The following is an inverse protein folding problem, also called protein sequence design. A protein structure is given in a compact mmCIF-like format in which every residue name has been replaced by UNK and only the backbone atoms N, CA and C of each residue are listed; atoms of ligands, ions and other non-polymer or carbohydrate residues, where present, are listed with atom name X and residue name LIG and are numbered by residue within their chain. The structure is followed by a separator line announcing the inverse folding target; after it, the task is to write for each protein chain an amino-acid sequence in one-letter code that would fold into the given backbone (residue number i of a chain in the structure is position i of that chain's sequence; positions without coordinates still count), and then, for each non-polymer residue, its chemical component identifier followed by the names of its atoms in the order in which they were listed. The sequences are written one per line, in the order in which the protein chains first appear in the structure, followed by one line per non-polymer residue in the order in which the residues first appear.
data_IF_034952076366
#
_entry.id   IF_034952076366
#
_cell.length_a   1.000
_cell.length_b   1.000
_cell.length_c   1.000
_cell.angle_alpha   90.00
_cell.angle_beta   90.00
_cell.angle_gamma   90.00
#
_symmetry.space_group_name_H-M   'P 1'
#
loop_
_entity.id
_entity.type
_entity.pdbx_description
1 polymer ?
#
# COMPACT_ATOMS: atom_id res chain seq x y z
N UNK A 1 15.50 1.39 55.28
CA UNK A 1 15.61 1.45 53.64
C UNK A 1 14.60 2.15 53.32
N UNK A 2 14.54 3.34 52.88
CA UNK A 2 14.10 4.25 52.50
C UNK A 2 13.86 4.56 50.60
N UNK A 3 13.08 3.93 50.35
CA UNK A 3 12.66 4.45 48.91
C UNK A 3 12.22 5.57 48.03
N UNK A 4 12.98 5.79 47.63
CA UNK A 4 13.13 7.55 47.24
C UNK A 4 12.65 7.14 45.83
N UNK A 5 11.21 7.66 45.46
CA UNK A 5 10.30 8.23 44.06
C UNK A 5 10.93 9.22 43.71
N UNK A 6 11.30 9.21 42.82
CA UNK A 6 11.85 10.62 41.69
C UNK A 6 10.70 10.46 40.64
N UNK A 7 10.11 11.71 41.06
CA UNK A 7 9.02 12.14 39.52
C UNK A 7 9.34 13.34 39.71
N UNK A 8 9.71 12.82 38.07
CA UNK A 8 9.81 13.88 36.98
C UNK A 8 8.40 14.86 36.72
N UNK A 9 8.35 15.94 37.11
CA UNK A 9 8.15 16.86 36.82
C UNK A 9 8.26 17.78 35.65
N UNK A 10 7.56 18.05 34.64
CA UNK A 10 8.02 19.06 33.40
C UNK A 10 7.11 19.90 33.90
N UNK A 11 8.11 21.05 33.74
CA UNK A 11 7.25 22.57 33.48
C UNK A 11 7.59 22.93 32.72
N UNK A 12 6.63 23.34 32.06
CA UNK A 12 5.51 23.97 31.14
C UNK A 12 5.92 25.72 30.94
N UNK A 13 7.24 26.10 30.55
CA UNK A 13 7.44 27.34 30.80
C UNK A 13 6.32 27.89 29.13
N UNK A 14 5.37 29.02 29.95
CA UNK A 14 4.76 30.15 29.08
C UNK A 14 5.39 30.92 29.11
N UNK A 15 5.95 31.45 27.77
CA UNK A 15 6.37 33.08 27.78
C UNK A 15 5.19 34.02 26.96
N UNK A 16 4.84 34.69 27.94
CA UNK A 16 4.01 36.30 27.56
C UNK A 16 5.28 36.92 26.89
N UNK A 17 4.49 37.22 25.76
CA UNK A 17 5.06 38.47 24.70
C UNK A 17 4.22 39.58 24.85
N UNK A 18 4.39 40.76 25.24
CA UNK A 18 4.05 41.93 25.94
C UNK A 18 4.08 42.32 24.36
N UNK A 19 3.03 43.49 23.79
CA UNK A 19 2.93 44.49 22.76
C UNK A 19 3.76 45.48 23.12
N UNK A 20 4.78 45.85 22.28
CA UNK A 20 5.33 47.10 21.82
C UNK A 20 4.73 47.75 20.45
N UNK A 21 3.79 48.60 20.44
CA UNK A 21 3.06 49.80 19.39
C UNK A 21 4.78 50.75 18.95
N UNK A 22 4.89 50.10 17.76
CA UNK A 22 6.01 51.58 17.23
C UNK A 22 5.14 51.34 15.65
N UNK A 23 4.87 52.67 15.65
CA UNK A 23 4.41 53.62 14.88
C UNK A 23 4.34 53.00 13.00
N UNK A 24 3.44 53.52 12.02
CA UNK A 24 3.63 53.37 11.26
C UNK A 24 4.65 54.54 10.04
N UNK A 25 4.93 53.20 9.40
CA UNK A 25 5.71 54.41 7.67
C UNK A 25 4.98 53.17 6.35
N UNK A 26 4.12 53.51 5.80
CA UNK A 26 3.97 53.33 4.44
C UNK A 26 4.63 52.91 3.57
N UNK A 27 4.59 51.47 3.01
CA UNK A 27 5.06 50.91 2.21
C UNK A 27 4.58 50.10 1.41
N UNK A 28 3.98 50.21 0.80
CA UNK A 28 3.34 49.90 -0.48
C UNK A 28 4.07 48.36 -0.77
N UNK A 29 3.92 47.41 -0.24
CA UNK A 29 3.80 45.76 -0.67
C UNK A 29 2.64 45.90 -1.73
N UNK A 30 2.78 45.74 -3.09
CA UNK A 30 2.01 45.29 -4.27
C UNK A 30 2.23 43.14 -3.65
N UNK A 31 1.27 43.49 -3.15
CA UNK A 31 0.81 41.80 -3.25
C UNK A 31 1.08 40.67 -4.55
N UNK A 32 2.08 40.29 -4.21
CA UNK A 32 1.95 39.16 -5.54
C UNK A 32 1.06 37.97 -5.21
N UNK A 33 0.06 38.26 -5.69
CA UNK A 33 -1.03 37.32 -5.64
C UNK A 33 -0.10 36.12 -6.72
N UNK A 34 0.41 35.14 -5.77
CA UNK A 34 0.85 34.01 -6.44
C UNK A 34 -0.24 33.22 -6.56
N UNK A 35 -0.87 33.29 -7.85
CA UNK A 35 -1.83 32.19 -8.87
C UNK A 35 -1.67 30.91 -8.89
N UNK A 36 -1.78 30.20 -7.56
CA UNK A 36 -2.01 28.67 -7.88
C UNK A 36 -2.90 28.24 -8.34
N UNK A 37 -2.80 28.32 -9.63
CA UNK A 37 -3.30 27.35 -10.45
C UNK A 37 -2.82 26.12 -10.07
N UNK A 38 -3.27 25.30 -9.45
CA UNK A 38 -3.40 24.32 -9.24
C UNK A 38 -3.58 23.33 -10.57
N UNK A 39 -3.05 22.96 -11.20
CA UNK A 39 -3.10 22.13 -12.24
C UNK A 39 -4.34 21.11 -11.91
N UNK A 40 -4.88 21.20 -12.08
CA UNK A 40 -6.35 20.11 -11.88
C UNK A 40 -5.69 18.76 -12.67
N UNK A 41 -5.83 17.97 -11.84
CA UNK A 41 -5.18 16.64 -12.39
C UNK A 41 -5.70 15.88 -13.51
N UNK A 42 -6.03 15.32 -14.81
CA UNK A 42 -6.37 15.27 -15.22
C UNK A 42 -6.38 13.91 -15.04
N UNK A 43 -7.80 13.12 -14.90
CA UNK A 43 -7.94 11.62 -14.79
C UNK A 43 -8.60 11.00 -15.75
N UNK A 44 -7.85 9.68 -16.15
CA UNK A 44 -8.54 9.09 -17.66
C UNK A 44 -9.74 8.45 -16.92
N UNK A 45 -10.69 8.77 -18.23
CA UNK A 45 -12.55 8.85 -17.71
C UNK A 45 -12.34 7.20 -18.34
N UNK A 46 -12.08 6.31 -19.58
CA UNK A 46 -12.29 5.84 -20.37
C UNK A 46 -12.44 4.23 -19.07
N UNK A 47 -13.26 3.58 -19.31
CA UNK A 47 -12.70 1.89 -18.29
C UNK A 47 -11.82 1.06 -18.95
N UNK A 48 -10.09 1.51 -18.20
CA UNK A 48 -9.05 1.32 -18.95
C UNK A 48 -8.60 -0.10 -17.78
N UNK A 49 -9.81 -0.71 -17.22
CA UNK A 49 -9.02 -1.64 -15.93
C UNK A 49 -8.91 -2.95 -16.85
N UNK A 50 -8.58 -3.66 -16.21
CA UNK A 50 -8.04 -5.33 -17.25
C UNK A 50 -9.42 -6.34 -16.16
N UNK A 51 -10.34 -5.48 -15.59
CA UNK A 51 -11.11 -6.65 -15.39
C UNK A 51 -12.79 -5.71 -15.75
N UNK A 52 -13.61 -6.50 -16.20
CA UNK A 52 -15.27 -5.55 -16.85
C UNK A 52 -15.65 -5.32 -15.52
N UNK A 53 -16.15 -4.16 -16.14
CA UNK A 53 -17.00 -3.31 -15.34
C UNK A 53 -18.70 -4.11 -15.33
N UNK A 54 -18.53 -3.73 -13.62
CA UNK A 54 -19.87 -4.32 -13.24
C UNK A 54 -21.19 -3.29 -13.14
N UNK A 55 -22.40 -3.88 -13.62
CA UNK A 55 -23.39 -3.81 -13.80
C UNK A 55 -24.14 -3.24 -12.15
N UNK A 56 -23.75 -3.62 -11.06
CA UNK A 56 -23.96 -3.99 -9.78
C UNK A 56 -23.83 -2.24 -8.75
N UNK A 57 -22.67 -1.56 -9.62
CA UNK A 57 -21.98 -1.12 -8.52
C UNK A 57 -21.99 0.63 -9.77
N UNK A 58 -21.87 1.65 -9.01
CA UNK A 58 -21.44 2.69 -9.34
C UNK A 58 -19.92 3.08 -9.21
N UNK A 59 -19.48 3.42 -10.12
CA UNK A 59 -18.20 4.02 -10.01
C UNK A 59 -17.88 5.34 -10.43
N UNK A 60 -17.21 6.11 -9.83
CA UNK A 60 -16.82 7.81 -10.24
C UNK A 60 -14.95 7.28 -9.58
N UNK A 61 -14.09 8.07 -11.06
CA UNK A 61 -12.94 8.65 -10.29
C UNK A 61 -13.04 9.79 -9.66
N UNK A 62 -12.26 9.59 -8.39
CA UNK A 62 -12.29 10.84 -6.94
C UNK A 62 -10.52 11.46 -6.76
N UNK A 63 -10.64 12.57 -6.76
CA UNK A 63 -8.90 12.27 -5.65
C UNK A 63 -9.19 12.94 -4.25
N UNK A 64 -8.31 12.74 -3.88
CA UNK A 64 -7.82 13.55 -2.35
C UNK A 64 -6.48 13.74 -1.65
N UNK A 65 -6.43 14.40 -0.67
CA UNK A 65 -4.74 14.75 -0.29
C UNK A 65 -4.42 14.12 0.89
N UNK A 66 -3.42 13.58 0.78
CA UNK A 66 -2.64 12.82 2.15
C UNK A 66 -2.17 14.27 3.10
N UNK A 67 -1.51 13.88 3.75
CA UNK A 67 -0.86 14.76 5.09
C UNK A 67 0.59 15.70 4.61
N UNK A 68 0.63 14.88 3.20
CA UNK A 68 2.14 15.63 3.04
C UNK A 68 1.29 16.65 1.94
N UNK A 69 0.08 16.42 1.57
CA UNK A 69 -0.41 17.24 0.21
C UNK A 69 -0.16 16.74 -0.98
N UNK A 70 0.19 15.26 -0.97
CA UNK A 70 0.21 14.52 -2.43
C UNK A 70 -1.51 13.98 -2.14
N UNK A 71 -1.51 14.76 -4.06
CA UNK A 71 -2.90 14.63 -4.45
C UNK A 71 -3.18 13.03 -4.50
N UNK A 72 -3.66 11.75 -4.35
CA UNK A 72 -4.20 10.57 -4.66
C UNK A 72 -5.00 10.39 -5.89
N UNK A 73 -5.39 9.62 -6.47
CA UNK A 73 -6.23 9.22 -7.62
C UNK A 73 -7.14 8.14 -7.23
N UNK A 74 -8.38 7.77 -7.34
CA UNK A 74 -8.71 6.78 -6.62
C UNK A 74 -10.02 6.13 -7.85
N UNK A 75 -10.66 5.11 -7.44
CA UNK A 75 -11.51 4.39 -8.14
C UNK A 75 -12.46 4.38 -7.39
N UNK A 76 -13.60 5.22 -7.21
CA UNK A 76 -14.90 4.96 -5.89
C UNK A 76 -15.67 4.10 -6.52
N UNK A 77 -16.52 2.98 -5.88
CA UNK A 77 -17.36 2.08 -6.13
C UNK A 77 -18.35 1.83 -4.98
N UNK A 78 -19.40 2.24 -5.67
CA UNK A 78 -20.81 2.97 -4.63
C UNK A 78 -22.08 1.53 -5.03
N UNK A 79 -22.49 0.58 -3.82
CA UNK A 79 -23.14 -0.78 -4.22
C UNK A 79 -24.44 -0.03 -4.81
N UNK A 80 -25.00 0.20 -5.87
CA UNK A 80 -26.75 0.09 -6.37
C UNK A 80 -27.69 -0.05 -5.42
N UNK A 81 -29.03 0.60 -5.74
CA UNK A 81 -29.93 0.62 -4.68
C UNK A 81 -29.82 0.34 -2.59
N UNK A 82 -29.31 0.80 -2.44
CA UNK A 82 -28.30 1.07 -0.70
C UNK A 82 -29.48 2.03 -0.47
N UNK A 83 -29.44 1.45 0.96
CA UNK A 83 -29.74 2.97 2.00
C UNK A 83 -29.23 3.25 2.77
N UNK A 84 -28.98 4.43 3.73
CA UNK A 84 -28.22 4.65 4.94
C UNK A 84 -26.81 4.85 4.80
N UNK A 85 -26.32 4.92 5.87
CA UNK A 85 -24.76 4.90 5.63
C UNK A 85 -23.97 3.11 6.03
N UNK A 86 -23.68 2.74 4.72
CA UNK A 86 -22.49 1.78 4.77
C UNK A 86 -21.33 1.94 5.52
N UNK A 87 -20.93 0.28 5.43
CA UNK A 87 -19.60 0.27 6.07
C UNK A 87 -19.27 0.14 4.45
N UNK A 88 -17.31 0.95 4.91
CA UNK A 88 -15.96 1.06 3.94
C UNK A 88 -14.94 0.27 4.09
N UNK A 89 -14.75 0.00 2.76
CA UNK A 89 -13.13 -0.59 2.62
C UNK A 89 -12.10 0.08 1.34
N UNK A 90 -10.91 0.97 2.11
CA UNK A 90 -9.64 0.98 0.99
C UNK A 90 -9.04 0.19 0.91
N UNK A 91 -8.86 0.17 -0.28
CA UNK A 91 -7.94 -1.12 -1.02
C UNK A 91 -6.56 -0.38 -1.89
N UNK A 92 -5.49 -1.22 -2.00
CA UNK A 92 -4.47 -0.93 -2.56
C UNK A 92 -3.24 -2.09 -2.80
N UNK A 93 -2.17 -2.11 -4.07
CA UNK A 93 -2.06 -2.94 -3.97
C UNK A 93 -1.90 -4.08 -5.81
N UNK A 94 -1.28 -3.99 -6.02
CA UNK A 94 0.43 -4.77 -5.63
C UNK A 94 1.42 -3.45 -5.61
N UNK A 95 2.28 -3.93 -4.95
CA UNK A 95 3.13 -2.71 -5.53
C UNK A 95 4.13 -2.61 -6.20
N UNK A 96 4.19 -1.76 -7.58
CA UNK A 96 4.34 -1.09 -8.77
C UNK A 96 3.25 -1.26 -9.31
N UNK A 97 2.03 -1.57 -9.02
CA UNK A 97 0.71 -2.10 -10.09
C UNK A 97 -0.01 -0.30 -10.06
N UNK A 98 -0.92 -0.44 -10.79
CA UNK A 98 -1.96 0.94 -10.43
C UNK A 98 -3.37 -0.03 -10.06
N UNK A 99 -4.02 0.91 -9.48
CA UNK A 99 -5.88 0.80 -9.21
C UNK A 99 -6.81 0.32 -10.36
N UNK A 100 -6.67 -0.17 -11.63
CA UNK A 100 -6.88 -0.65 -12.81
C UNK A 100 -6.33 -1.88 -12.68
N UNK A 101 -6.08 -2.60 -11.96
CA UNK A 101 -5.17 -3.86 -11.86
C UNK A 101 -5.95 -4.70 -10.68
N UNK A 102 -5.30 -5.10 -9.63
CA UNK A 102 -5.75 -6.26 -8.86
C UNK A 102 -6.43 -5.16 -7.87
N UNK A 103 -6.57 -4.45 -7.13
CA UNK A 103 -6.73 -3.39 -6.90
C UNK A 103 -8.36 -3.37 -6.93
N UNK A 104 -8.58 -2.51 -7.99
CA UNK A 104 -9.65 -2.74 -8.63
C UNK A 104 -11.02 -3.27 -8.61
N UNK A 105 -10.11 -4.58 -8.96
CA UNK A 105 -10.82 -6.09 -9.46
C UNK A 105 -11.57 -6.26 -7.92
N UNK A 106 -10.52 -6.33 -6.46
CA UNK A 106 -11.28 -6.80 -5.55
C UNK A 106 -12.18 -5.46 -4.85
N UNK A 107 -11.78 -4.01 -5.14
CA UNK A 107 -12.86 -2.89 -4.35
C UNK A 107 -14.32 -3.23 -5.28
N UNK A 108 -14.28 -3.34 -6.57
CA UNK A 108 -15.59 -3.29 -7.57
C UNK A 108 -15.92 -4.98 -6.88
N UNK A 109 -15.51 -5.94 -6.51
CA UNK A 109 -16.25 -7.10 -5.69
C UNK A 109 -16.51 -7.52 -4.68
N UNK A 110 -16.15 -6.34 -4.44
CA UNK A 110 -16.68 -6.11 -2.31
C UNK A 110 -17.17 -4.49 -2.56
N UNK A 111 -17.61 -4.46 -3.47
CA UNK A 111 -19.03 -3.25 -3.43
C UNK A 111 -19.90 -4.27 -3.75
N UNK A 112 -19.70 -4.84 -5.13
CA UNK A 112 -20.70 -6.00 -5.30
C UNK A 112 -21.38 -6.59 -3.62
N UNK A 113 -20.65 -7.35 -3.44
CA UNK A 113 -21.16 -7.59 -1.32
C UNK A 113 -21.71 -6.51 -0.64
N UNK A 114 -21.71 -5.11 -0.75
CA UNK A 114 -22.30 -4.22 0.02
C UNK A 114 -21.87 -3.38 0.65
N UNK A 115 -20.12 -2.98 0.47
CA UNK A 115 -19.12 -2.22 1.44
C UNK A 115 -19.20 -0.93 -0.43
N UNK A 116 -19.14 0.21 0.45
CA UNK A 116 -18.42 1.16 -0.32
C UNK A 116 -17.20 1.06 -0.24
N UNK A 117 -16.55 1.19 -1.32
CA UNK A 117 -14.72 0.77 -1.53
C UNK A 117 -14.09 1.68 -2.70
N UNK A 118 -13.02 1.72 -2.31
CA UNK A 118 -12.08 2.85 -2.89
C UNK A 118 -10.52 2.05 -3.27
N UNK A 119 -10.54 1.94 -4.67
CA UNK A 119 -9.00 1.82 -5.15
C UNK A 119 -8.25 2.49 -5.19
N UNK A 120 -7.35 2.86 -4.65
CA UNK A 120 -6.32 3.93 -5.03
C UNK A 120 -5.25 3.95 -5.38
N UNK A 121 -4.49 4.66 -6.50
CA UNK A 121 -3.11 4.94 -6.36
C UNK A 121 -2.23 5.13 -5.37
N UNK A 122 -1.69 4.74 -5.17
CA UNK A 122 -0.31 5.58 -4.03
C UNK A 122 0.85 6.28 -4.70
N UNK A 123 0.98 7.55 -3.48
CA UNK A 123 1.74 8.57 -3.66
C UNK A 123 3.10 7.85 -4.49
N UNK A 124 3.14 9.15 -5.71
CA UNK A 124 4.20 9.22 -6.70
C UNK A 124 3.99 8.08 -8.07
N UNK A 125 3.30 7.11 -7.68
CA UNK A 125 2.66 6.06 -9.05
C UNK A 125 1.27 6.09 -9.62
N UNK A 126 1.19 5.52 -10.58
CA UNK A 126 -0.21 5.68 -11.34
C UNK A 126 -0.31 7.46 -11.61
N UNK A 127 -1.87 7.73 -11.59
CA UNK A 127 -2.15 8.94 -11.80
C UNK A 127 -2.28 10.09 -10.45
N UNK A 128 -1.60 9.26 -9.24
CA UNK A 128 -1.60 10.09 -8.25
C UNK A 128 -0.08 10.60 -8.13
N UNK A 129 -0.28 12.27 -7.71
CA UNK A 129 0.80 13.01 -8.42
C UNK A 129 2.38 12.79 -6.69
N UNK A 130 2.68 13.75 -7.12
CA UNK A 130 4.31 13.13 -6.33
C UNK A 130 5.31 13.16 -6.97
N UNK A 131 6.58 13.34 -7.06
CA UNK A 131 7.76 13.81 -7.28
C UNK A 131 8.88 13.63 -6.09
N UNK A 132 10.35 13.01 -6.91
CA UNK A 132 10.17 12.16 -7.79
C UNK A 132 8.99 11.08 -8.36
N UNK A 133 8.50 10.52 -9.51
CA UNK A 133 7.45 9.40 -9.84
C UNK A 133 8.17 8.23 -9.00
N UNK A 134 7.59 7.70 -8.59
CA UNK A 134 7.96 5.94 -9.12
C UNK A 134 8.57 5.72 -7.12
N UNK A 135 8.63 7.22 -6.34
CA UNK A 135 9.26 6.71 -5.25
C UNK A 135 8.64 5.79 -4.55
N UNK A 136 9.28 4.48 -3.90
CA UNK A 136 8.77 3.49 -2.70
C UNK A 136 9.11 4.86 -1.34
N UNK A 137 7.95 4.85 -0.63
CA UNK A 137 8.13 5.51 0.79
C UNK A 137 7.72 4.27 1.99
N UNK A 138 8.08 3.92 2.89
CA UNK A 138 7.66 3.33 3.88
C UNK A 138 6.38 4.12 4.71
N UNK A 139 6.82 5.24 4.91
CA UNK A 139 5.85 6.08 5.77
C UNK A 139 4.75 6.75 5.13
N UNK A 140 5.06 7.41 3.95
CA UNK A 140 4.11 7.92 2.69
C UNK A 140 2.87 7.18 2.36
N UNK A 141 3.53 5.38 1.85
CA UNK A 141 2.66 4.73 1.85
C UNK A 141 1.73 3.86 2.45
N UNK A 142 2.40 4.12 3.75
CA UNK A 142 1.21 3.44 5.09
C UNK A 142 0.49 4.69 4.99
N UNK A 143 0.61 6.04 5.49
CA UNK A 143 -0.41 7.34 5.43
C UNK A 143 -1.43 7.03 4.42
N UNK A 144 -0.98 6.58 3.17
CA UNK A 144 -1.96 7.25 1.74
C UNK A 144 -3.07 6.43 2.55
N UNK A 145 -3.10 4.45 3.00
CA UNK A 145 -4.08 4.06 3.58
C UNK A 145 -5.42 5.15 4.78
N UNK A 146 -4.99 5.71 5.88
CA UNK A 146 -4.73 6.96 7.22
C UNK A 146 -5.47 7.89 5.84
N UNK A 147 -5.15 8.65 4.62
CA UNK A 147 -5.78 9.44 3.60
C UNK A 147 -6.89 9.28 2.97
N UNK A 148 -6.69 7.38 2.38
CA UNK A 148 -8.26 6.97 2.36
C UNK A 148 -9.21 6.83 2.90
N UNK A 149 -9.01 6.69 4.31
CA UNK A 149 -10.08 6.66 5.67
C UNK A 149 -10.47 8.00 5.94
N UNK A 150 -9.61 9.00 5.28
CA UNK A 150 -10.13 10.22 5.80
C UNK A 150 -11.16 10.52 4.46
N UNK A 151 -11.29 10.07 3.48
CA UNK A 151 -11.23 10.59 2.41
C UNK A 151 -13.08 9.61 2.54
N UNK A 152 -13.04 8.59 2.87
CA UNK A 152 -14.32 7.85 3.13
C UNK A 152 -15.00 7.91 3.82
N UNK A 153 -14.31 8.58 5.56
CA UNK A 153 -15.24 8.93 6.27
C UNK A 153 -15.71 10.30 6.26
N UNK A 154 -15.28 11.06 4.89
CA UNK A 154 -16.22 12.54 4.56
C UNK A 154 -17.73 12.42 3.83
N UNK A 155 -17.90 10.93 2.94
CA UNK A 155 -18.67 11.14 1.92
C UNK A 155 -19.78 10.46 3.23
N UNK A 156 -20.84 10.79 2.58
CA UNK A 156 -22.67 11.31 3.68
C UNK A 156 -22.89 9.71 3.44
N UNK A 157 -22.79 8.82 2.40
CA UNK A 157 -23.03 7.42 2.49
C UNK A 157 -22.09 6.66 2.97
N UNK A 158 -21.01 6.68 3.88
CA UNK A 158 -20.52 6.15 4.81
C UNK A 158 -20.42 6.67 6.23
N UNK A 159 -20.38 5.40 6.97
CA UNK A 159 -20.24 5.30 7.99
C UNK A 159 -19.33 5.47 8.78
N UNK A 160 -19.37 6.59 9.23
CA UNK A 160 -16.44 6.32 9.29
C UNK A 160 -16.27 5.95 10.63
N UNK A 161 -17.52 5.23 11.35
CA UNK A 161 -16.98 3.99 12.10
C UNK A 161 -16.84 2.71 12.20
N UNK A 162 -16.89 2.38 10.57
CA UNK A 162 -16.78 1.55 9.99
C UNK A 162 -16.16 1.04 8.78
N UNK A 163 -14.93 1.78 9.41
CA UNK A 163 -14.06 1.69 7.52
C UNK A 163 -12.98 0.88 8.13
N UNK A 164 -12.66 -0.50 7.37
CA UNK A 164 -11.73 -1.29 7.05
C UNK A 164 -10.51 -1.16 5.73
N UNK A 165 -9.36 -1.95 5.66
CA UNK A 165 -8.74 -1.37 4.71
C UNK A 165 -8.28 -2.98 4.08
N UNK A 166 -7.60 -2.86 2.88
CA UNK A 166 -7.42 -4.08 2.07
C UNK A 166 -5.94 -3.87 1.53
N UNK A 167 -4.74 -4.31 1.44
CA UNK A 167 -3.40 -4.77 0.85
C UNK A 167 -3.14 -6.02 0.41
N UNK A 168 -2.94 -5.60 -0.96
CA UNK A 168 -2.60 -6.81 -1.78
C UNK A 168 -0.73 -6.47 -1.91
N UNK A 169 -0.40 -7.90 -2.16
CA UNK A 169 1.16 -8.10 -2.34
C UNK A 169 2.25 -7.22 -1.09
N UNK A 170 2.60 -6.18 -1.96
CA UNK A 170 3.52 -5.46 -1.16
C UNK A 170 2.66 -4.03 0.23
N UNK A 171 1.32 -4.00 -0.52
CA UNK A 171 0.92 -2.79 0.19
C UNK A 171 -0.01 -3.98 1.72
N UNK A 172 0.05 -5.12 1.32
CA UNK A 172 -0.39 -5.85 2.82
C UNK A 172 0.48 -5.28 4.10
N UNK A 173 1.69 -5.45 3.94
CA UNK A 173 2.64 -5.11 4.83
C UNK A 173 2.16 -3.37 5.44
N UNK A 174 2.27 -2.60 4.43
CA UNK A 174 1.95 -1.47 4.58
C UNK A 174 0.10 -0.97 5.25
N UNK A 175 -0.50 -2.22 4.51
CA UNK A 175 -1.62 -1.70 5.00
C UNK A 175 -2.09 -2.82 6.92
N UNK A 176 -1.29 -3.50 7.02
CA UNK A 176 -0.46 -3.71 8.57
C UNK A 176 -0.63 -2.59 9.48
N UNK A 177 0.62 -1.86 8.66
CA UNK A 177 1.46 -0.74 9.22
C UNK A 177 0.53 0.17 9.67
N UNK A 178 -0.42 0.42 8.90
CA UNK A 178 -1.16 1.63 8.54
C UNK A 178 -2.46 1.52 10.23
N UNK A 179 -2.76 0.21 9.68
CA UNK A 179 -3.87 -0.89 11.15
C UNK A 179 -3.53 -0.59 12.43
N UNK A 180 -1.81 -0.72 12.29
CA UNK A 180 -0.84 -0.67 13.87
C UNK A 180 -1.04 0.86 14.14
N UNK A 181 -0.77 1.84 13.39
CA UNK A 181 -1.10 3.45 13.97
C UNK A 181 -2.24 4.16 13.51
N UNK A 182 -3.26 3.89 12.80
CA UNK A 182 -4.70 4.72 12.59
C UNK A 182 -5.50 4.16 13.66
N UNK A 183 -5.77 3.80 14.18
CA UNK A 183 -7.22 3.35 15.05
C UNK A 183 -8.58 3.43 14.91
N UNK A 184 -8.75 4.26 13.70
CA UNK A 184 -9.83 4.10 13.02
C UNK A 184 -10.08 3.45 12.13
N UNK A 185 -9.29 2.61 11.88
CA UNK A 185 -9.19 1.46 10.84
C UNK A 185 -9.46 0.06 11.93
N UNK A 186 -10.87 -0.10 11.07
CA UNK A 186 -11.49 -1.05 12.32
C UNK A 186 -11.37 -2.50 12.12
N UNK A 187 -10.54 -2.74 10.74
CA UNK A 187 -10.76 -4.41 10.43
C UNK A 187 -9.83 -4.42 9.34
N UNK A 188 -8.51 -5.18 9.28
CA UNK A 188 -7.51 -4.97 8.41
C UNK A 188 -7.09 -6.39 7.35
N UNK A 189 -8.10 -6.90 6.47
CA UNK A 189 -7.52 -7.01 5.52
C UNK A 189 -5.84 -7.80 4.31
N UNK A 190 -5.40 -8.57 4.34
CA UNK A 190 -4.48 -8.45 2.99
C UNK A 190 -4.77 -10.08 2.46
N UNK A 191 -4.16 -9.87 0.84
CA UNK A 191 -3.83 -10.96 0.57
C UNK A 191 -2.66 -10.97 -0.47
N UNK A 192 -1.96 -12.11 -0.18
CA UNK A 192 -0.48 -12.33 -0.65
C UNK A 192 0.17 -11.40 -0.53
N UNK A 193 0.77 -10.89 0.57
CA UNK A 193 1.10 -9.90 1.25
C UNK A 193 2.81 -9.89 0.76
N UNK A 194 3.21 -9.02 1.15
CA UNK A 194 4.93 -8.92 1.52
C UNK A 194 4.85 -7.73 2.56
N UNK A 195 5.78 -7.98 3.54
CA UNK A 195 6.87 -6.72 4.38
C UNK A 195 8.11 -6.15 3.27
N UNK A 196 7.48 -5.37 2.12
CA UNK A 196 8.45 -4.64 0.92
C UNK A 196 9.72 -4.16 1.96
N UNK A 197 9.73 -3.63 3.09
CA UNK A 197 10.83 -3.22 3.93
C UNK A 197 11.93 -4.23 4.36
N UNK A 198 11.24 -5.74 4.85
CA UNK A 198 11.90 -6.90 5.01
C UNK A 198 12.62 -7.70 4.13
N UNK A 199 11.36 -7.42 2.91
CA UNK A 199 12.29 -8.21 1.30
C UNK A 199 13.09 -7.34 0.95
N UNK A 200 12.97 -6.26 0.70
CA UNK A 200 14.50 -4.89 0.29
C UNK A 200 15.47 -5.30 1.12
N UNK A 201 15.46 -5.59 2.54
CA UNK A 201 16.82 -5.74 3.56
C UNK A 201 17.37 -6.54 3.72
N UNK A 202 16.41 -8.57 3.26
CA UNK A 202 17.08 -9.42 3.63
C UNK A 202 16.85 -10.10 2.19
N UNK A 203 16.64 -9.59 1.43
CA UNK A 203 16.06 -10.20 0.17
C UNK A 203 14.88 -11.75 0.48
N UNK A 204 14.90 -12.28 -0.50
CA UNK A 204 13.66 -13.57 -0.53
C UNK A 204 14.56 -14.56 0.26
N UNK A 205 13.59 -14.64 1.17
CA UNK A 205 14.26 -15.76 2.64
C UNK A 205 14.09 -17.41 2.15
N UNK A 206 14.17 -17.89 0.83
CA UNK A 206 13.75 -18.77 0.22
C UNK A 206 14.77 -19.39 -0.30
N UNK A 207 14.57 -20.74 -0.94
CA UNK A 207 15.54 -21.31 -2.24
C UNK A 207 14.13 -20.65 -3.20
N UNK A 208 15.10 -20.46 -4.19
CA UNK A 208 14.19 -20.13 -5.29
C UNK A 208 13.46 -21.23 -6.14
N UNK A 209 14.06 -22.70 -6.06
CA UNK A 209 13.30 -23.39 -6.47
C UNK A 209 12.30 -24.28 -5.80
N UNK A 210 11.18 -24.55 -5.79
CA UNK A 210 10.49 -25.07 -5.59
C UNK A 210 10.70 -26.41 -4.78
N UNK A 211 10.33 -27.16 -3.80
CA UNK A 211 10.56 -28.31 -2.63
C UNK A 211 9.50 -29.36 -3.59
N UNK A 212 9.63 -30.36 -3.00
CA UNK A 212 8.63 -31.82 -3.73
C UNK A 212 7.40 -31.46 -3.34
N UNK A 213 6.88 -30.67 -2.53
CA UNK A 213 5.81 -30.35 -1.90
C UNK A 213 5.34 -29.09 -3.02
N UNK A 214 6.01 -28.47 -4.12
CA UNK A 214 5.39 -27.61 -4.86
C UNK A 214 5.73 -25.95 -4.01
N UNK A 215 6.04 -26.28 -2.48
CA UNK A 215 6.20 -24.91 -1.91
C UNK A 215 7.66 -24.28 -1.85
N UNK A 216 8.19 -24.05 -1.35
CA UNK A 216 9.87 -23.02 -1.14
C UNK A 216 10.45 -23.36 0.03
N UNK A 217 11.53 -23.85 0.11
CA UNK A 217 12.29 -24.10 1.67
C UNK A 217 12.78 -22.58 2.27
N UNK A 218 12.81 -22.35 3.66
CA UNK A 218 12.94 -21.71 4.08
C UNK A 218 14.85 -21.33 4.17
N UNK A 219 14.94 -20.10 3.99
CA UNK A 219 16.82 -20.29 3.86
C UNK A 219 17.21 -18.58 4.09
N UNK A 220 17.98 -18.31 4.73
CA UNK A 220 18.29 -16.62 5.32
C UNK A 220 18.92 -16.21 4.54
N UNK A 221 18.23 -14.99 4.74
CA UNK A 221 17.98 -13.52 3.22
C UNK A 221 19.48 -12.77 3.56
N UNK A 222 19.11 -11.74 3.09
CA UNK A 222 21.04 -11.17 3.55
C UNK A 222 21.51 -10.98 4.12
N UNK A 223 22.75 -11.36 4.60
CA UNK A 223 23.59 -10.75 5.79
C UNK A 223 23.54 -9.41 6.12
N UNK A 224 24.04 -8.83 7.54
CA UNK A 224 24.28 -7.53 8.04
C UNK A 224 25.55 -7.01 6.48
N UNK A 225 26.52 -7.87 6.40
CA UNK A 225 27.56 -7.23 5.43
C UNK A 225 26.78 -6.59 4.13
N UNK A 226 25.73 -7.85 3.72
CA UNK A 226 25.40 -7.71 2.14
C UNK A 226 24.47 -6.37 2.01
N UNK A 227 23.54 -5.78 3.23
CA UNK A 227 23.20 -5.26 3.29
C UNK A 227 23.67 -3.53 3.45
N UNK A 228 24.85 -3.63 4.36
CA UNK A 228 25.91 -2.55 4.23
C UNK A 228 26.17 -2.47 3.11
N UNK A 229 26.95 -3.58 1.55
CA UNK A 229 27.19 -3.47 0.36
C UNK A 229 26.33 -2.57 -0.22
N UNK A 230 25.08 -3.16 0.07
CA UNK A 230 23.71 -2.36 -0.74
C UNK A 230 23.82 -0.94 -0.47
N UNK A 231 23.49 -0.59 0.80
CA UNK A 231 23.69 0.82 1.42
C UNK A 231 24.63 1.68 0.66
N UNK A 232 25.84 1.10 0.78
CA UNK A 232 27.25 1.78 0.29
C UNK A 232 26.89 1.89 -1.53
N UNK A 233 26.41 0.92 -1.79
CA UNK A 233 26.54 1.44 -3.37
C UNK A 233 25.15 2.73 -3.73
N UNK A 234 23.67 2.16 -3.05
CA UNK A 234 22.95 3.08 -3.15
C UNK A 234 23.42 4.96 -2.66
N UNK A 235 24.02 4.89 -1.69
CA UNK A 235 24.77 5.81 -1.07
C UNK A 235 25.92 6.75 -1.86
N UNK A 236 26.50 5.77 -2.89
CA UNK A 236 27.30 6.44 -3.89
C UNK A 236 26.75 7.00 -5.12
N UNK A 237 25.72 6.38 -5.07
CA UNK A 237 24.93 6.86 -6.79
C UNK A 237 24.37 8.12 -5.91
N UNK A 238 24.09 8.21 -4.91
CA UNK A 238 22.96 9.55 -4.24
C UNK A 238 24.09 10.91 -4.81
N UNK A 239 25.25 11.01 -4.82
CA UNK A 239 26.01 12.13 -5.66
C UNK A 239 25.35 12.92 -6.87
N UNK A 240 25.66 11.81 -7.92
CA UNK A 240 24.72 12.11 -9.00
C UNK A 240 23.14 12.41 -8.52
N UNK A 241 22.33 11.36 -8.38
CA UNK A 241 21.27 11.59 -8.26
C UNK A 241 20.48 12.96 -7.59
N UNK A 242 21.64 13.28 -6.38
CA UNK A 242 21.25 14.92 -5.81
C UNK A 242 21.98 15.94 -7.23
N UNK A 243 22.47 15.83 -7.81
CA UNK A 243 22.75 17.22 -8.95
C UNK A 243 21.41 16.92 -9.96
N UNK A 244 20.78 16.08 -10.03
CA UNK A 244 19.63 15.85 -10.89
C UNK A 244 18.20 15.78 -10.09
N UNK A 245 18.29 16.31 -9.10
CA UNK A 245 17.32 16.88 -8.00
C UNK A 245 16.57 15.76 -7.54
N UNK A 246 17.07 14.63 -7.58
CA UNK A 246 16.37 12.36 -6.98
C UNK A 246 16.22 12.33 -8.27
N UNK A 247 15.44 12.87 -9.08
CA UNK A 247 15.03 12.18 -10.34
C UNK A 247 15.78 10.91 -10.83
N UNK A 248 16.45 10.12 -10.66
CA UNK A 248 17.40 8.98 -10.74
C UNK A 248 16.62 7.54 -10.46
N UNK A 249 17.20 6.61 -11.46
CA UNK A 249 16.03 5.68 -11.33
C UNK A 249 17.15 4.43 -11.48
N UNK A 250 16.24 3.00 -10.94
CA UNK A 250 16.82 1.69 -11.30
C UNK A 250 16.88 1.17 -12.50
N UNK A 251 17.87 0.48 -12.81
CA UNK A 251 17.37 -0.47 -14.08
C UNK A 251 15.93 -0.75 -14.13
N UNK A 252 15.27 -0.88 -15.11
CA UNK A 252 13.70 -1.35 -15.38
C UNK A 252 13.89 -2.97 -15.08
N UNK A 253 12.38 -3.19 -14.64
CA UNK A 253 11.99 -4.42 -13.98
C UNK A 253 12.57 -5.21 -15.95
N UNK A 254 13.48 -6.42 -15.40
CA UNK A 254 13.74 -7.52 -16.38
C UNK A 254 12.20 -8.48 -16.54
N UNK A 255 11.22 -8.69 -16.25
CA UNK A 255 10.06 -9.17 -16.23
C UNK A 255 9.86 -9.27 -17.95
N UNK A 256 10.64 -9.34 -19.04
CA UNK A 256 9.83 -9.46 -20.61
C UNK A 256 9.77 -11.17 -20.89
N UNK A 257 8.61 -11.53 -20.99
CA UNK A 257 8.19 -13.08 -21.17
C UNK A 257 9.08 -13.48 -21.86
N UNK A 258 10.10 -13.02 -22.93
CA UNK A 258 11.01 -13.17 -24.35
C UNK A 258 12.27 -13.84 -23.42
N UNK A 259 12.21 -13.44 -22.42
CA UNK A 259 13.81 -13.50 -21.48
C UNK A 259 13.10 -15.56 -20.59
N UNK A 260 12.12 -15.22 -20.32
CA UNK A 260 11.55 -16.94 -19.53
C UNK A 260 12.36 -17.44 -20.08
N UNK A 261 13.18 -18.65 -19.40
CA UNK A 261 13.32 -19.86 -19.47
C UNK A 261 13.10 -20.99 -18.26
N UNK A 262 13.28 -21.97 -19.11
CA UNK A 262 12.62 -23.43 -17.92
C UNK A 262 13.86 -23.51 -16.44
N UNK A 263 14.78 -22.32 -16.55
CA UNK A 263 15.64 -22.61 -15.19
C UNK A 263 14.92 -21.08 -14.56
N UNK A 264 14.36 -20.05 -15.24
CA UNK A 264 13.69 -19.19 -14.44
C UNK A 264 13.28 -19.61 -13.42
N UNK A 265 12.90 -18.90 -11.86
CA UNK A 265 12.57 -19.32 -10.59
C UNK A 265 10.39 -19.12 -11.24
N UNK A 266 9.60 -20.13 -10.74
CA UNK A 266 7.99 -20.39 -11.49
C UNK A 266 7.89 -18.50 -10.97
N UNK A 267 7.81 -18.11 -10.03
CA UNK A 267 7.40 -17.23 -9.61
C UNK A 267 7.17 -15.60 -10.60
N UNK A 268 8.55 -15.52 -10.72
CA UNK A 268 9.05 -14.77 -11.64
C UNK A 268 8.47 -14.97 -13.03
N UNK A 269 8.53 -15.92 -13.65
CA UNK A 269 7.59 -16.57 -15.39
C UNK A 269 5.81 -16.24 -15.15
N UNK A 270 5.52 -16.33 -13.59
CA UNK A 270 4.22 -15.81 -12.96
C UNK A 270 4.23 -14.59 -12.83
N UNK A 271 5.00 -13.85 -12.30
CA UNK A 271 4.94 -11.83 -12.47
C UNK A 271 4.87 -11.54 -13.98
N UNK A 272 5.62 -12.59 -15.24
CA UNK A 272 5.83 -11.43 -16.29
C UNK A 272 4.87 -11.72 -16.91
N UNK A 273 3.98 -13.32 -17.23
CA UNK A 273 2.92 -13.69 -17.39
C UNK A 273 1.86 -12.27 -17.16
N UNK A 274 1.80 -12.02 -15.89
CA UNK A 274 0.91 -11.28 -15.09
C UNK A 274 1.10 -9.51 -15.97
N UNK A 275 2.14 -9.26 -15.42
CA UNK A 275 2.07 -7.81 -16.18
C UNK A 275 2.82 -6.99 -17.18
N UNK A 276 3.27 -8.28 -18.05
CA UNK A 276 3.63 -8.30 -19.63
C UNK A 276 3.02 -8.36 -20.47
N UNK A 277 1.88 -9.05 -20.22
CA UNK A 277 1.28 -9.87 -21.13
C UNK A 277 -0.52 -9.31 -21.37
N UNK A 278 -1.82 -9.72 -22.11
CA UNK A 278 -3.05 -8.68 -21.65
C UNK A 278 -3.52 -9.44 -20.48
N UNK A 279 -2.89 -10.18 -20.01
CA UNK A 279 -3.20 -10.94 -18.42
C UNK A 279 -3.71 -9.55 -17.65
N UNK A 280 -2.74 -8.86 -17.47
CA UNK A 280 -2.60 -8.04 -16.55
C UNK A 280 -2.16 -6.77 -16.75
N UNK A 281 -1.45 -6.44 -17.55
CA UNK A 281 -0.87 -5.26 -18.22
C UNK A 281 -1.51 -3.60 -18.05
N UNK A 282 -1.10 -2.93 -17.63
CA UNK A 282 -1.22 -1.79 -17.73
C UNK A 282 -0.51 -0.38 -17.74
N UNK A 283 -0.30 0.35 -18.96
CA UNK A 283 0.83 1.24 -19.28
C UNK A 283 1.06 1.85 -18.19
N UNK A 284 0.54 2.62 -17.02
CA UNK A 284 0.76 3.14 -15.62
C UNK A 284 1.61 2.73 -14.85
N UNK A 285 1.53 1.35 -14.87
CA UNK A 285 2.22 0.08 -13.79
C UNK A 285 3.89 0.41 -13.47
N UNK A 286 4.29 0.22 -13.09
CA UNK A 286 6.04 0.28 -12.74
C UNK A 286 5.94 -1.16 -13.14
N UNK A 287 5.55 -1.99 -13.13
CA UNK A 287 5.92 -3.24 -13.31
C UNK A 287 5.00 -3.58 -14.67
N UNK A 288 4.52 -3.29 -15.19
CA UNK A 288 3.80 -3.15 -16.71
C UNK A 288 4.88 -2.46 -17.49
N UNK A 289 5.12 -1.53 -17.75
CA UNK A 289 5.76 -0.82 -18.75
C UNK A 289 7.39 -1.08 -18.65
N UNK A 290 8.29 -0.94 -19.21
CA UNK A 290 9.62 -1.23 -19.53
C UNK A 290 10.26 -0.09 -19.78
N UNK A 291 9.92 1.48 -19.55
CA UNK A 291 9.64 2.40 -19.48
C UNK A 291 9.58 3.21 -18.12
N UNK A 292 8.92 2.73 -17.02
CA UNK A 292 9.10 2.79 -15.82
C UNK A 292 9.41 2.34 -14.98
N UNK A 293 10.37 2.78 -14.26
CA UNK A 293 11.62 2.76 -12.99
C UNK A 293 11.25 2.93 -11.62
N UNK A 294 11.51 2.74 -10.59
CA UNK A 294 11.11 2.49 -9.47
C UNK A 294 12.82 3.60 -9.56
N UNK A 295 11.77 4.77 -8.14
CA UNK A 295 13.63 5.87 -7.77
C UNK A 295 13.95 5.50 -7.30
N UNK A 296 15.68 5.29 -6.94
CA UNK A 296 16.75 4.37 -6.59
C UNK A 296 17.32 5.36 -5.11
N UNK A 297 16.70 6.35 -5.16
CA UNK A 297 16.83 7.26 -3.36
C UNK A 297 15.56 6.40 -2.30
N UNK A 298 14.53 6.26 -2.96
CA UNK A 298 13.24 5.64 -1.93
C UNK A 298 13.60 4.54 -1.80
N UNK A 299 14.49 3.34 -2.38
CA UNK A 299 15.11 2.30 -1.96
C UNK A 299 15.81 1.94 -0.43
N UNK A 300 16.34 3.01 0.13
CA UNK A 300 17.30 3.35 1.39
C UNK A 300 16.24 3.50 2.37
N UNK A 301 15.16 3.56 1.98
CA UNK A 301 14.17 4.02 3.21
C UNK A 301 13.38 2.59 3.57
N UNK A 302 13.41 1.82 2.32
CA UNK A 302 12.47 0.46 2.40
C UNK A 302 13.84 -0.28 2.67
N UNK A 303 15.01 -0.43 2.91
CA UNK A 303 16.02 -1.30 3.69
C UNK A 303 15.83 -1.30 4.92
N UNK A 304 16.07 0.69 5.31
CA UNK A 304 16.15 0.70 6.84
C UNK A 304 14.82 1.21 7.87
N UNK A 305 13.79 1.46 7.61
CA UNK A 305 12.48 1.43 8.16
C UNK A 305 11.79 0.34 8.22
N UNK A 306 12.07 -1.21 9.26
CA UNK A 306 10.89 -1.68 9.42
C UNK A 306 9.51 -1.34 9.72
N UNK A 307 8.28 -1.84 8.96
CA UNK A 307 7.41 -1.13 9.12
C UNK A 307 6.61 -2.53 10.14
N UNK A 308 6.89 -3.35 10.31
CA UNK A 308 6.41 -4.21 11.08
C UNK A 308 7.05 -4.08 12.60
N UNK A 309 7.85 -3.48 13.12
CA UNK A 309 8.85 -3.63 14.38
C UNK A 309 7.59 -3.57 15.76
N UNK A 310 6.69 -3.17 15.51
CA UNK A 310 5.76 -2.50 16.49
C UNK A 310 4.37 -3.61 16.22
N UNK A 311 4.34 -4.65 15.62
CA UNK A 311 3.14 -5.67 15.39
C UNK A 311 2.74 -6.21 16.40
N UNK A 312 3.49 -6.40 17.44
CA UNK A 312 2.85 -6.89 18.56
C UNK A 312 1.34 -6.24 19.24
N UNK A 313 1.77 -4.92 19.03
CA UNK A 313 1.06 -3.54 19.37
C UNK A 313 -0.74 -3.85 19.22
N UNK A 314 -0.38 -4.37 17.60
CA UNK A 314 -1.99 -4.15 17.04
C UNK A 314 -3.07 -4.92 17.39
N UNK A 315 -3.64 -4.45 17.91
CA UNK A 315 -5.06 -4.69 18.12
C UNK A 315 -5.99 -4.80 17.57
N UNK A 316 -6.18 -4.18 15.90
CA UNK A 316 -7.29 -4.45 15.25
C UNK A 316 -7.81 -5.84 14.14
N UNK A 317 -8.53 -6.11 14.13
CA UNK A 317 -9.15 -7.65 13.95
C UNK A 317 -8.24 -7.82 12.56
N UNK A 318 -7.92 -8.82 11.96
CA UNK A 318 -6.77 -9.40 11.39
C UNK A 318 -7.41 -10.32 10.54
N UNK A 319 -7.40 -10.31 8.56
CA UNK A 319 -7.15 -11.94 8.13
C UNK A 319 -6.24 -11.53 7.00
N UNK A 320 -5.38 -12.31 7.12
CA UNK A 320 -4.26 -12.58 6.33
C UNK A 320 -4.52 -13.90 4.71
N UNK A 321 -4.26 -13.46 3.99
CA UNK A 321 -5.25 -14.38 3.18
C UNK A 321 -3.60 -14.74 1.91
N UNK A 322 -3.34 -15.95 2.14
CA UNK A 322 -2.27 -16.18 1.25
C UNK A 322 -2.20 -17.41 0.25
N UNK A 323 -2.04 -17.74 -0.79
CA UNK A 323 -1.66 -18.93 -1.70
C UNK A 323 -0.34 -19.78 -1.10
N UNK A 324 -1.22 -21.63 -0.71
CA UNK A 324 0.15 -22.26 -0.58
C UNK A 324 0.90 -22.40 -1.18
N UNK A 325 1.24 -22.24 -2.38
CA UNK A 325 2.45 -22.36 -3.01
C UNK A 325 2.79 -21.46 -3.71
N UNK A 326 2.41 -19.89 -2.68
CA UNK A 326 3.26 -18.65 -3.32
C UNK A 326 4.19 -18.70 -3.04
N UNK A 327 5.55 -18.50 -3.57
CA UNK A 327 6.95 -18.21 -2.87
C UNK A 327 7.15 -17.32 -1.52
N UNK A 328 5.79 -16.53 -1.62
CA UNK A 328 5.85 -14.94 -0.43
C UNK A 328 5.34 -15.41 0.56
N UNK A 329 4.33 -16.86 0.74
CA UNK A 329 3.75 -17.68 1.75
C UNK A 329 4.10 -17.13 3.09
N UNK A 330 5.53 -16.87 3.49
CA UNK A 330 6.10 -17.13 4.71
C UNK A 330 5.92 -15.52 5.32
N UNK A 331 5.54 -14.72 4.45
CA UNK A 331 5.59 -13.22 5.52
C UNK A 331 4.19 -13.20 5.75
N UNK A 332 3.26 -13.78 5.20
CA UNK A 332 1.91 -13.71 5.96
C UNK A 332 1.72 -14.68 7.43
N UNK A 333 2.50 -15.98 7.06
CA UNK A 333 2.94 -16.99 8.26
C UNK A 333 3.63 -16.13 9.68
N UNK A 334 4.62 -15.19 9.20
CA UNK A 334 5.67 -14.79 9.95
C UNK A 334 5.03 -13.26 10.62
N UNK A 335 4.07 -12.62 9.73
CA UNK A 335 3.31 -11.35 10.13
C UNK A 335 2.07 -11.97 10.87
N UNK A 336 1.12 -12.85 10.84
CA UNK A 336 0.14 -13.60 12.15
C UNK A 336 0.68 -14.13 13.14
N UNK A 337 2.21 -14.32 13.46
CA UNK A 337 2.59 -14.94 14.24
C UNK A 337 2.98 -13.65 15.11
N UNK A 338 3.34 -12.02 14.50
CA UNK A 338 3.61 -11.35 14.98
C UNK A 338 2.61 -10.45 15.58
N UNK A 339 1.71 -10.25 14.75
CA UNK A 339 0.37 -9.46 14.83
C UNK A 339 -0.23 -9.63 16.53
N UNK A 340 0.02 -8.82 17.39
CA UNK A 340 -0.79 -9.06 18.74
C UNK A 340 -2.52 -9.31 18.63
N UNK A 341 -2.59 -8.81 17.87
CA UNK A 341 -4.57 -8.99 18.12
C UNK A 341 -5.04 -10.40 18.02
N UNK A 342 -5.62 -10.30 19.06
CA UNK A 342 -6.56 -11.79 19.28
C UNK A 342 -7.41 -12.42 18.41
N UNK A 343 -7.68 -11.12 17.61
CA UNK A 343 -8.96 -11.19 16.26
C UNK A 343 -8.30 -11.49 15.07
N UNK A 344 -7.44 -12.45 14.83
CA UNK A 344 -6.75 -12.50 13.79
C UNK A 344 -7.04 -13.89 12.98
N UNK A 345 -6.50 -14.05 12.01
CA UNK A 345 -6.75 -15.04 10.77
C UNK A 345 -6.05 -15.25 9.91
N UNK A 346 -5.74 -16.40 9.58
CA UNK A 346 -4.55 -16.73 8.43
C UNK A 346 -4.97 -17.77 7.94
N UNK A 347 -5.88 -17.32 6.15
CA UNK A 347 -6.12 -17.99 5.54
C UNK A 347 -5.58 -18.73 4.51
N UNK A 348 -4.82 -20.21 4.34
CA UNK A 348 -4.10 -20.47 3.24
C UNK A 348 -5.52 -20.92 2.13
N UNK A 349 -4.74 -20.50 0.84
CA UNK A 349 -6.01 -20.79 -0.52
C UNK A 349 -5.07 -21.99 -1.14
N UNK A 350 -5.75 -23.20 -1.16
CA UNK A 350 -4.97 -24.50 -1.33
C UNK A 350 -4.89 -24.10 -2.98
N UNK A 351 -3.66 -25.02 -3.44
CA UNK A 351 -2.98 -25.11 -4.47
C UNK A 351 -2.74 -23.42 -5.24
N UNK A 352 -3.30 -22.59 -4.48
CA UNK A 352 -2.89 -21.22 -4.89
C UNK A 352 -1.60 -20.83 -4.99
N UNK A 353 -1.47 -20.10 -6.50
CA UNK A 353 0.48 -19.30 -6.25
C UNK A 353 -0.01 -17.62 -5.67
N UNK A 354 1.36 -17.03 -5.31
CA UNK A 354 0.95 -15.26 -5.41
C UNK A 354 -0.01 -14.83 -6.55
N UNK A 355 0.36 -15.22 -7.69
CA UNK A 355 -0.13 -14.42 -9.01
C UNK A 355 -1.81 -15.01 -9.17
N UNK A 356 -2.07 -16.04 -8.72
CA UNK A 356 -3.31 -16.57 -8.49
C UNK A 356 -4.69 -15.66 -7.67
N UNK A 357 -4.11 -14.92 -6.86
CA UNK A 357 -4.79 -13.96 -5.93
C UNK A 357 -4.94 -11.91 -6.72
N UNK A 358 -4.52 -12.29 -8.07
CA UNK A 358 -4.31 -11.14 -8.38
C UNK A 358 -5.51 -10.68 -9.43
N UNK A 359 -5.87 -11.76 -9.95
CA UNK A 359 -6.93 -11.36 -11.42
C UNK A 359 -7.99 -12.03 -11.06
N UNK A 360 -8.08 -13.41 -10.16
CA UNK A 360 -9.58 -14.39 -10.39
C UNK A 360 -9.35 -15.12 -11.36
N UNK A 361 -8.77 -15.30 -12.77
CA UNK A 361 -8.36 -15.88 -13.73
C UNK A 361 -8.40 -17.34 -13.06
N UNK A 362 -7.91 -17.86 -12.07
CA UNK A 362 -7.89 -19.44 -12.11
C UNK A 362 -9.38 -19.68 -10.57
N UNK A 363 -10.09 -18.38 -10.24
CA UNK A 363 -11.14 -18.78 -9.85
C UNK A 363 -10.58 -18.47 -8.14
N UNK A 364 -9.52 -18.36 -7.98
CA UNK A 364 -9.01 -18.62 -6.31
C UNK A 364 -8.97 -17.34 -5.36
N UNK A 365 -9.43 -16.14 -5.60
CA UNK A 365 -9.41 -15.70 -4.77
C UNK A 365 -10.84 -15.52 -3.76
N UNK A 366 -9.96 -15.97 -2.54
CA UNK A 366 -11.47 -16.40 -1.62
C UNK A 366 -12.17 -14.91 -0.95
N UNK A 367 -12.99 -14.27 -2.35
CA UNK A 367 -13.94 -13.03 -1.82
C UNK A 367 -14.91 -13.29 -1.01
N UNK A 368 -15.48 -14.43 -0.67
CA UNK A 368 -16.55 -14.99 0.44
C UNK A 368 -15.87 -15.29 1.69
N UNK A 369 -14.62 -15.60 1.82
CA UNK A 369 -14.21 -14.87 2.92
C UNK A 369 -13.89 -13.44 3.60
N UNK A 370 -13.16 -13.09 2.80
CA UNK A 370 -13.37 -11.53 2.69
C UNK A 370 -14.55 -10.78 3.24
N UNK A 371 -15.49 -10.88 2.12
CA UNK A 371 -16.97 -10.79 2.90
C UNK A 371 -17.18 -10.76 4.09
N UNK A 372 -16.99 -12.18 4.79
CA UNK A 372 -17.42 -12.63 6.02
C UNK A 372 -16.87 -12.11 6.93
N UNK A 373 -15.38 -11.83 6.36
CA UNK A 373 -14.42 -11.11 7.53
C UNK A 373 -14.88 -9.30 7.75
N UNK A 374 -15.44 -8.87 6.58
CA UNK A 374 -15.85 -7.46 7.02
C UNK A 374 -17.15 -7.15 7.22
N UNK A 375 -17.80 -8.38 6.74
CA UNK A 375 -19.32 -8.34 7.95
C UNK A 375 -19.21 -8.41 9.56
N UNK A 376 -18.46 -9.47 9.57
CA UNK A 376 -18.46 -9.77 10.95
C UNK A 376 -17.65 -8.25 11.90
N UNK A 377 -17.37 -7.73 11.22
CA UNK A 377 -16.13 -6.69 11.52
C UNK A 377 -16.95 -4.99 11.64
N UNK A 378 -17.48 -5.09 10.82
CA UNK A 378 -17.62 -3.73 10.04
C UNK A 378 -19.40 -3.98 9.94
N UNK A 379 -20.21 -4.60 10.33
CA UNK A 379 -21.34 -4.52 10.20
C UNK A 379 -22.15 -5.25 11.47
N UNK A 380 -21.99 -6.02 12.21
CA UNK A 380 -22.49 -7.36 12.64
C UNK A 380 -22.36 -7.09 14.65
N UNK A 381 -20.41 -6.76 14.49
CA UNK A 381 -20.70 -5.94 15.59
C UNK A 381 -20.58 -4.80 16.35
N UNK A 382 -21.87 -4.35 16.04
CA UNK A 382 -22.21 -3.06 17.09
C UNK A 382 -23.40 -3.34 17.73
#
# INVERSE_FOLDING_TARGET
MKKIFLTFTTVLAMASCQNKQVNNTENTQTEAQSSNTENAMTLTQEWDKIFPKSEKVDHHKVTFKNRYGITLAADLYTPKNTQGKLAAIAVSGPFGAVKEQSSGLYAQTLAERGFVTLAFDPSFTGESSGEPRNMPSPEINTEDFSAAVDFLGSLENVDRERIGILGICGYGGFALNAALSDTRIKAVGTSTMYDMTRVSANGYEIKMTPNAQGTYDRVPGNTPEARRKMKEQMNNARWESAKKGYASYLPANNLDPKTITPETPKFIAEYADFYRTKRGFHSRAVNSSPEHSWADTGMLALINMPILHYAAEMQTPALLVHGEKAHSRYFSEDAYKQIGSKDKELYIVPNATHVDLYDNKAGKIPFDKFEEFYKKWLVVNK
#
